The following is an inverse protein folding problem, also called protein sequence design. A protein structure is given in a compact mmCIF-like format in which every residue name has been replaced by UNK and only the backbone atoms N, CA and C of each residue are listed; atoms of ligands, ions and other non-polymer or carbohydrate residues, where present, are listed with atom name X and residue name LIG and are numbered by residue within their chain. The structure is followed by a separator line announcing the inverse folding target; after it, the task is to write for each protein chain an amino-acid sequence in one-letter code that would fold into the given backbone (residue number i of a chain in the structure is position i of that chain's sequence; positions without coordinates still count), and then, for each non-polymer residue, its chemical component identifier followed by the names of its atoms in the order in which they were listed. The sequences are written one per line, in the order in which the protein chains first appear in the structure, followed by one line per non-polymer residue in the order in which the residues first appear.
data_IF_717225899467
#
_entry.id   IF_717225899467
#
_cell.length_a   1.000
_cell.length_b   1.000
_cell.length_c   1.000
_cell.angle_alpha   90.00
_cell.angle_beta   90.00
_cell.angle_gamma   90.00
#
_symmetry.space_group_name_H-M   'P 1'
#
loop_
_entity.id
_entity.type
_entity.pdbx_description
1 polymer ?
#
# COMPACT_ATOMS: atom_id res chain seq x y z
N UNK A 1 -17.19 15.84 -14.61
CA UNK A 1 -16.58 16.88 -14.77
C UNK A 1 -16.23 17.94 -13.37
N UNK A 2 -16.96 18.24 -12.88
CA UNK A 2 -16.75 19.22 -11.79
C UNK A 2 -16.24 18.65 -10.59
N UNK A 3 -16.40 17.14 -10.73
CA UNK A 3 -15.88 17.00 -9.32
C UNK A 3 -14.38 16.01 -9.04
N UNK A 4 -13.36 16.76 -9.95
CA UNK A 4 -12.09 16.55 -10.24
C UNK A 4 -11.57 17.47 -8.94
N UNK A 5 -11.70 18.74 -9.71
CA UNK A 5 -11.63 19.80 -9.01
C UNK A 5 -11.84 20.01 -7.70
N UNK A 6 -12.96 19.88 -7.48
CA UNK A 6 -13.17 19.35 -6.00
C UNK A 6 -12.01 18.82 -4.55
N UNK A 7 -11.72 17.61 -5.63
CA UNK A 7 -11.18 16.41 -4.82
C UNK A 7 -10.10 17.34 -4.80
N UNK A 8 -9.23 18.20 -5.20
CA UNK A 8 -7.87 18.68 -5.06
C UNK A 8 -8.18 19.76 -4.25
N UNK A 9 -9.48 20.46 -4.34
CA UNK A 9 -9.52 21.69 -3.25
C UNK A 9 -10.01 21.00 -1.76
N UNK A 10 -10.27 20.41 -1.83
CA UNK A 10 -10.60 19.92 -0.27
C UNK A 10 -9.11 18.97 0.24
N UNK A 11 -8.29 18.41 -0.26
CA UNK A 11 -6.95 17.72 0.09
C UNK A 11 -6.28 18.96 0.06
N UNK A 12 -6.25 20.56 -0.59
CA UNK A 12 -5.50 21.47 -0.53
C UNK A 12 -5.69 22.13 1.17
N UNK A 13 -7.12 21.69 1.29
CA UNK A 13 -7.79 22.79 2.56
C UNK A 13 -7.53 21.51 3.95
N UNK A 14 -7.54 20.31 3.62
CA UNK A 14 -6.97 19.32 4.59
C UNK A 14 -5.22 19.70 4.67
N UNK A 15 -4.43 20.06 3.98
CA UNK A 15 -3.13 20.27 4.21
C UNK A 15 -2.97 22.08 4.39
N UNK A 16 -3.90 22.81 4.72
CA UNK A 16 -4.11 24.13 5.03
C UNK A 16 -3.49 24.56 3.84
N UNK A 17 -3.50 24.23 2.96
CA UNK A 17 -2.89 24.86 1.26
C UNK A 17 -3.70 25.65 0.81
N UNK A 18 -3.38 27.18 0.27
CA UNK A 18 -3.92 27.68 -1.31
C UNK A 18 -3.76 26.60 -2.52
N UNK A 19 -4.60 27.14 -3.55
CA UNK A 19 -4.04 26.72 -4.63
C UNK A 19 -3.10 27.41 -5.10
N UNK A 20 -3.02 28.86 -4.85
CA UNK A 20 -1.74 29.97 -5.28
C UNK A 20 -0.63 29.17 -4.85
N UNK A 21 -1.05 29.01 -3.21
CA UNK A 21 0.39 28.26 -2.75
C UNK A 21 1.03 27.30 -3.40
N UNK A 22 0.51 26.01 -3.81
CA UNK A 22 0.68 25.24 -4.33
C UNK A 22 1.78 25.73 -5.78
N UNK A 23 0.82 26.42 -6.71
CA UNK A 23 1.45 26.98 -7.75
C UNK A 23 2.86 27.26 -7.43
N UNK A 24 2.93 28.11 -6.75
CA UNK A 24 4.56 28.59 -6.29
C UNK A 24 5.61 27.52 -5.92
N UNK A 25 4.57 26.32 -5.04
CA UNK A 25 5.73 25.71 -5.19
C UNK A 25 5.65 24.38 -6.01
N UNK A 26 5.27 24.42 -7.10
CA UNK A 26 5.44 23.59 -8.75
C UNK A 26 5.66 24.38 -9.57
N UNK A 27 6.23 25.92 -8.93
CA UNK A 27 6.90 26.79 -10.20
C UNK A 27 6.58 26.50 -11.25
N UNK A 28 4.94 26.99 -11.08
CA UNK A 28 4.02 26.71 -12.48
C UNK A 28 2.84 28.36 -11.90
N UNK A 29 2.26 28.66 -13.10
CA UNK A 29 1.26 29.75 -12.64
C UNK A 29 -0.26 28.86 -12.30
N UNK A 30 -1.24 29.63 -11.51
CA UNK A 30 -1.89 29.33 -10.82
C UNK A 30 -3.49 28.87 -12.02
N UNK A 31 -3.12 30.17 -13.05
CA UNK A 31 -4.16 29.48 -14.35
C UNK A 31 -3.49 28.17 -14.67
N UNK A 32 -2.43 27.73 -14.85
CA UNK A 32 -2.04 26.32 -15.60
C UNK A 32 -2.81 25.39 -14.40
N UNK A 33 -2.34 25.63 -12.74
CA UNK A 33 -2.58 24.12 -11.87
C UNK A 33 -4.29 24.52 -12.08
N UNK A 34 -5.20 25.46 -12.07
CA UNK A 34 -6.53 25.49 -12.42
C UNK A 34 -6.68 24.79 -13.53
N UNK A 35 -6.20 24.97 -14.70
CA UNK A 35 -6.70 24.04 -15.70
C UNK A 35 -6.22 22.82 -15.63
N UNK A 36 -5.18 22.02 -14.91
CA UNK A 36 -4.72 20.78 -14.68
C UNK A 36 -5.98 20.00 -13.92
N UNK A 37 -5.96 21.07 -12.57
CA UNK A 37 -7.17 20.32 -11.77
C UNK A 37 -8.63 20.23 -12.36
N UNK A 38 -8.69 21.07 -13.57
CA UNK A 38 -10.03 20.89 -13.73
C UNK A 38 -10.24 20.17 -14.98
N UNK A 39 -8.68 19.13 -15.68
CA UNK A 39 -9.14 18.49 -16.10
C UNK A 39 -8.89 18.60 -17.89
N UNK A 40 -8.71 19.72 -17.92
CA UNK A 40 -8.84 20.99 -19.25
C UNK A 40 -6.98 20.72 -19.99
N UNK A 41 -6.43 20.85 -19.10
CA UNK A 41 -4.90 20.11 -19.55
C UNK A 41 -4.66 19.10 -19.05
N UNK A 42 -4.19 18.08 -20.01
CA UNK A 42 -2.83 16.69 -19.18
C UNK A 42 -2.13 17.11 -18.39
N UNK A 43 -2.08 16.62 -17.41
CA UNK A 43 -1.19 16.35 -16.30
C UNK A 43 0.04 15.26 -16.71
N UNK A 44 1.12 15.77 -16.97
CA UNK A 44 2.76 15.13 -16.65
C UNK A 44 2.33 13.99 -14.97
N UNK A 45 3.20 12.99 -15.99
CA UNK A 45 3.32 12.38 -14.42
C UNK A 45 4.32 12.77 -13.18
N UNK A 46 5.16 13.47 -13.98
CA UNK A 46 6.23 14.74 -12.98
C UNK A 46 5.29 15.51 -12.18
N UNK A 47 4.62 16.06 -12.97
CA UNK A 47 3.92 17.11 -12.29
C UNK A 47 2.92 16.51 -11.19
N UNK A 48 2.26 15.04 -11.18
CA UNK A 48 1.51 14.13 -10.59
C UNK A 48 2.53 14.24 -8.95
N UNK A 49 3.49 13.78 -9.38
CA UNK A 49 4.52 13.16 -8.62
C UNK A 49 4.58 14.24 -7.56
N UNK A 50 4.63 15.56 -8.17
CA UNK A 50 5.10 16.63 -7.02
C UNK A 50 3.72 17.07 -6.16
N UNK A 51 3.03 16.78 -6.79
CA UNK A 51 1.44 17.52 -6.45
C UNK A 51 1.33 16.16 -5.28
N UNK A 52 1.17 14.77 -5.53
CA UNK A 52 1.19 13.76 -4.85
C UNK A 52 2.48 13.96 -3.39
N UNK A 53 3.61 14.44 -3.52
CA UNK A 53 4.25 14.46 -2.20
C UNK A 53 3.93 15.67 -1.66
N UNK A 54 3.45 17.10 -2.09
CA UNK A 54 2.97 18.27 -1.41
C UNK A 54 1.20 17.80 -0.45
N UNK A 55 0.41 16.97 -1.11
CA UNK A 55 -0.70 17.06 -0.66
C UNK A 55 -0.47 15.54 0.17
N UNK A 56 0.31 14.50 -0.09
CA UNK A 56 1.14 13.59 1.26
C UNK A 56 -0.06 12.29 0.77
N UNK A 57 -0.57 12.58 -0.55
CA UNK A 57 -1.52 11.29 -1.13
C UNK A 57 -1.15 10.52 -2.28
N UNK A 58 -1.34 9.58 -2.91
CA UNK A 58 -1.25 8.09 -3.64
C UNK A 58 -1.18 9.11 -5.12
N UNK A 59 0.28 8.61 -5.87
CA UNK A 59 0.33 9.39 -7.22
C UNK A 59 -1.12 8.46 -8.30
N UNK A 60 -1.34 7.55 -7.99
CA UNK A 60 -2.00 7.47 -8.69
C UNK A 60 -3.76 7.77 -8.59
N UNK A 61 -3.99 8.12 -7.07
CA UNK A 61 -5.36 8.86 -7.05
C UNK A 61 -5.39 10.69 -7.41
N UNK A 62 -3.87 10.94 -7.45
CA UNK A 62 -3.72 12.65 -8.35
C UNK A 62 -3.87 12.53 -9.97
N UNK A 63 -3.28 11.02 -10.35
CA UNK A 63 -3.59 10.96 -12.02
C UNK A 63 -4.94 10.32 -12.19
N UNK A 64 -5.50 9.75 -11.30
CA UNK A 64 -6.93 8.99 -11.58
C UNK A 64 -8.17 10.51 -11.22
N UNK A 65 -7.70 11.85 -10.73
CA UNK A 65 -8.58 13.12 -10.81
C UNK A 65 -7.91 13.97 -11.77
N UNK A 66 -7.09 13.93 -12.12
CA UNK A 66 -6.18 14.78 -13.12
C UNK A 66 -6.85 14.25 -14.74
N UNK A 67 -7.56 13.50 -14.69
CA UNK A 67 -8.69 13.03 -15.85
C UNK A 67 -8.29 12.78 -17.01
N UNK A 68 -6.30 12.11 -16.18
CA UNK A 68 -5.87 10.97 -17.38
C UNK A 68 -6.00 10.08 -17.60
N UNK A 69 -6.66 8.97 -18.55
CA UNK A 69 -7.34 7.79 -18.73
C UNK A 69 -6.53 7.09 -18.18
N UNK A 70 -6.30 6.57 -16.85
CA UNK A 70 -5.93 5.39 -16.12
C UNK A 70 -6.57 4.62 -16.75
N UNK A 71 -6.39 3.24 -17.64
CA UNK A 71 -7.18 2.39 -17.69
C UNK A 71 -8.60 2.17 -16.86
N UNK A 72 -9.53 2.19 -17.11
CA UNK A 72 -10.56 2.31 -16.75
C UNK A 72 -10.98 2.08 -15.44
N UNK A 73 -10.51 1.95 -14.33
CA UNK A 73 -10.77 1.56 -13.33
C UNK A 73 -12.01 1.67 -12.36
N UNK A 74 -13.03 2.03 -13.21
CA UNK A 74 -14.39 2.72 -12.90
C UNK A 74 -15.18 1.58 -12.21
N UNK A 75 -14.82 0.75 -10.98
CA UNK A 75 -15.33 -0.22 -9.97
C UNK A 75 -14.50 -0.91 -9.63
N UNK A 76 -13.01 -0.16 -8.84
CA UNK A 76 -12.40 -0.21 -8.08
C UNK A 76 -11.73 -1.86 -7.63
N UNK A 77 -11.30 -2.53 -8.96
CA UNK A 77 -10.85 -3.85 -8.94
C UNK A 77 -10.17 -4.14 -10.01
N UNK A 78 -8.99 -5.04 -9.80
CA UNK A 78 -7.99 -5.20 -10.70
C UNK A 78 -7.24 -6.41 -10.24
N UNK A 79 -6.28 -7.09 -11.59
CA UNK A 79 -5.72 -8.67 -11.34
C UNK A 79 -4.56 -7.66 -10.88
N UNK A 80 -4.36 -8.98 -10.19
CA UNK A 80 -2.68 -8.69 -9.43
C UNK A 80 -1.95 -9.71 -8.96
N UNK A 81 -0.82 -9.98 -9.25
CA UNK A 81 0.00 -11.20 -9.23
C UNK A 81 -0.46 -11.84 -7.66
N UNK A 82 -0.27 -12.93 -7.91
CA UNK A 82 0.06 -14.10 -6.93
C UNK A 82 0.90 -14.78 -6.50
N UNK A 83 2.17 -13.88 -5.63
CA UNK A 83 3.64 -14.12 -5.78
C UNK A 83 3.66 -15.11 -4.56
N UNK A 84 2.71 -15.94 -3.67
CA UNK A 84 3.24 -16.47 -2.73
C UNK A 84 2.20 -17.29 -1.83
N UNK A 85 2.27 -17.54 -1.06
CA UNK A 85 1.72 -18.23 0.08
C UNK A 85 2.07 -18.13 1.29
N UNK A 86 0.77 -18.51 2.18
CA UNK A 86 1.25 -18.44 3.86
C UNK A 86 0.89 -19.56 4.40
N UNK A 87 1.64 -20.92 5.31
CA UNK A 87 0.88 -21.62 5.69
C UNK A 87 0.40 -21.52 7.34
N UNK A 88 -0.04 -22.70 8.25
CA UNK A 88 -0.57 -22.50 8.92
C UNK A 88 0.00 -21.99 10.47
N UNK A 89 1.17 -21.94 10.23
CA UNK A 89 2.08 -21.30 10.87
C UNK A 89 2.67 -19.55 11.29
N UNK A 90 2.08 -19.52 9.70
CA UNK A 90 1.95 -17.78 9.72
C UNK A 90 3.35 -17.51 8.68
N UNK A 91 3.68 -18.83 8.75
CA UNK A 91 5.09 -18.52 7.63
C UNK A 91 4.85 -18.62 6.21
N UNK A 92 5.34 -17.03 5.40
CA UNK A 92 5.20 -17.34 4.28
C UNK A 92 5.97 -17.69 3.30
N UNK A 93 6.03 -18.54 2.06
CA UNK A 93 6.58 -18.82 1.26
C UNK A 93 6.92 -18.01 0.18
N UNK A 94 7.26 -17.24 -0.73
CA UNK A 94 7.40 -16.16 -1.82
C UNK A 94 8.62 -16.05 -2.73
N UNK A 95 7.87 -16.11 -4.14
CA UNK A 95 8.72 -15.43 -5.09
C UNK A 95 7.94 -14.39 -6.07
N UNK A 96 8.22 -13.03 -6.00
CA UNK A 96 8.28 -12.06 -6.16
C UNK A 96 8.45 -11.49 -7.78
N UNK A 97 9.30 -12.56 -8.25
CA UNK A 97 9.24 -12.66 -9.66
C UNK A 97 7.93 -13.17 -10.43
N UNK A 98 7.05 -14.48 -9.66
CA UNK A 98 6.41 -14.50 -10.52
C UNK A 98 4.86 -13.48 -10.78
N UNK A 99 4.56 -13.89 -12.15
CA UNK A 99 3.69 -13.27 -12.81
C UNK A 99 2.57 -14.06 -13.59
N UNK A 100 2.25 -15.46 -13.52
CA UNK A 100 1.76 -16.10 -14.08
C UNK A 100 0.29 -16.42 -13.27
N UNK A 101 0.28 -16.61 -12.06
CA UNK A 101 -1.07 -16.33 -11.23
C UNK A 101 -1.65 -15.26 -10.62
N UNK A 102 -2.55 -15.14 -10.88
CA UNK A 102 -3.17 -13.84 -10.70
C UNK A 102 -4.73 -14.14 -9.98
N UNK A 103 -4.81 -12.85 -9.46
CA UNK A 103 -6.36 -12.86 -8.41
C UNK A 103 -6.75 -11.50 -8.90
N UNK A 104 -7.92 -11.46 -9.26
CA UNK A 104 -9.30 -10.17 -8.88
C UNK A 104 -9.28 -9.96 -7.73
N UNK A 105 -8.57 -8.55 -6.94
CA UNK A 105 -9.29 -7.90 -6.30
C UNK A 105 -10.52 -6.84 -6.20
N UNK A 106 -11.18 -6.70 -4.78
CA UNK A 106 -12.01 -5.75 -5.02
C UNK A 106 -11.63 -4.96 -3.99
N UNK A 107 -11.14 -3.65 -4.58
CA UNK A 107 -10.64 -2.31 -4.21
C UNK A 107 -9.82 -1.88 -5.41
N UNK A 108 -9.70 -0.64 -5.59
CA UNK A 108 -8.41 0.16 -6.23
C UNK A 108 -6.99 0.04 -5.63
N UNK A 109 -5.77 -1.22 -5.70
CA UNK A 109 -4.80 -0.83 -5.02
C UNK A 109 -3.80 -0.25 -6.22
N UNK A 110 -2.65 -0.17 -5.74
CA UNK A 110 -1.67 0.07 -6.28
C UNK A 110 -1.07 -0.83 -7.15
N UNK A 111 -0.45 -0.62 -8.56
CA UNK A 111 0.15 -0.87 -9.55
C UNK A 111 0.90 -2.61 -9.14
N UNK A 112 1.72 -1.74 -8.20
CA UNK A 112 2.69 -2.44 -7.26
C UNK A 112 2.13 -3.52 -6.20
N UNK A 113 0.85 -3.28 -6.02
CA UNK A 113 0.22 -4.12 -5.28
C UNK A 113 0.48 -6.07 -5.75
N UNK A 114 0.49 -6.83 -4.70
CA UNK A 114 0.61 -8.32 -5.04
C UNK A 114 -0.37 -8.80 -3.70
N UNK A 115 -0.23 -10.38 -4.32
CA UNK A 115 -1.44 -10.98 -3.23
C UNK A 115 -0.07 -12.38 -2.99
N UNK A 116 -0.55 -12.77 -1.47
CA UNK A 116 0.13 -13.59 -1.11
C UNK A 116 -1.43 -14.58 -0.42
N UNK A 117 -1.50 -15.86 -1.06
CA UNK A 117 -2.40 -17.04 -0.49
C UNK A 117 -2.74 -17.01 0.65
N UNK A 118 -3.34 -17.83 1.47
CA UNK A 118 -3.50 -18.74 2.56
C UNK A 118 -3.55 -19.92 2.08
N UNK A 119 -2.67 -20.56 2.57
CA UNK A 119 -2.80 -22.17 2.38
C UNK A 119 -2.96 -23.09 3.80
N UNK A 120 -4.05 -22.75 4.22
CA UNK A 120 -4.10 -23.43 6.09
C UNK A 120 -4.94 -24.08 5.82
N UNK A 121 -4.83 -25.41 5.46
CA UNK A 121 -6.16 -26.60 5.64
C UNK A 121 -6.23 -27.38 6.83
N UNK A 122 -5.71 -26.70 7.80
CA UNK A 122 -5.70 -27.64 9.16
C UNK A 122 -5.31 -26.20 10.41
N UNK A 123 -5.81 -26.28 11.65
CA UNK A 123 -5.73 -25.58 12.54
C UNK A 123 -6.08 -24.53 13.13
N UNK A 124 -5.95 -23.14 13.81
CA UNK A 124 -6.69 -22.31 13.81
C UNK A 124 -5.83 -21.28 12.78
N UNK A 125 -5.30 -21.46 11.74
CA UNK A 125 -5.76 -20.28 10.58
C UNK A 125 -6.37 -21.22 8.84
N UNK A 126 -7.18 -22.17 10.16
CA UNK A 126 -8.32 -23.38 8.79
C UNK A 126 -9.07 -21.97 8.38
N UNK A 127 -10.09 -21.21 9.43
CA UNK A 127 -10.82 -20.58 8.96
C UNK A 127 -10.36 -19.53 7.61
N UNK A 128 -8.90 -18.53 7.27
CA UNK A 128 -8.99 -18.22 6.12
C UNK A 128 -8.05 -18.78 5.19
N UNK A 129 -8.02 -20.42 4.93
CA UNK A 129 -7.75 -21.06 3.56
C UNK A 129 -8.33 -20.51 2.61
N UNK A 130 -7.30 -19.84 1.54
CA UNK A 130 -7.89 -19.45 0.39
C UNK A 130 -8.28 -18.05 0.26
N UNK A 131 -8.01 -17.54 1.93
CA UNK A 131 -8.13 -16.19 2.06
C UNK A 131 -6.80 -15.28 1.00
N UNK A 132 -6.78 -13.91 0.97
CA UNK A 132 -5.92 -13.37 0.09
C UNK A 132 -5.02 -12.29 0.90
N UNK A 133 -4.05 -12.32 0.93
CA UNK A 133 -3.23 -10.96 1.58
C UNK A 133 -3.09 -10.43 0.93
N UNK A 134 -3.19 -8.92 0.29
CA UNK A 134 -2.63 -7.88 -0.17
C UNK A 134 -1.69 -7.02 0.10
N UNK A 135 -0.56 -6.97 -0.35
CA UNK A 135 0.50 -6.95 0.13
C UNK A 135 1.47 -5.63 -0.75
N UNK A 136 2.71 -4.90 -0.53
CA UNK A 136 3.33 -4.12 -1.48
C UNK A 136 5.14 -4.78 -1.29
N UNK A 137 5.66 -4.59 -2.52
CA UNK A 137 6.95 -5.42 -2.23
C UNK A 137 7.97 -5.13 -1.08
N UNK A 138 8.99 -5.52 -0.71
CA UNK A 138 9.87 -5.46 0.46
C UNK A 138 10.30 -3.91 0.57
N UNK A 139 10.35 -3.52 1.80
CA UNK A 139 11.15 -1.76 2.78
C UNK A 139 11.74 -2.27 3.63
N UNK A 140 13.05 -1.33 3.52
CA UNK A 140 13.47 -1.02 4.85
C UNK A 140 12.83 -0.98 5.90
N UNK A 141 12.92 -1.02 7.06
CA UNK A 141 12.23 -1.31 8.30
C UNK A 141 11.73 0.07 9.04
N UNK A 142 10.75 0.83 8.18
CA UNK A 142 10.41 2.50 9.06
C UNK A 142 9.28 2.20 10.07
N UNK A 143 9.45 3.10 11.19
CA UNK A 143 8.88 3.18 12.42
C UNK A 143 7.79 3.04 12.30
N UNK A 144 7.28 4.73 11.95
CA UNK A 144 5.82 5.40 11.33
C UNK A 144 5.41 4.54 10.32
N UNK A 145 5.80 3.53 9.74
CA UNK A 145 4.83 2.42 8.48
C UNK A 145 4.63 1.28 8.93
N UNK A 146 5.27 0.45 9.85
CA UNK A 146 5.01 -0.62 10.46
C UNK A 146 4.65 -1.15 11.41
N UNK A 147 4.62 0.41 12.45
CA UNK A 147 3.66 -0.01 14.02
C UNK A 147 2.05 0.06 14.24
N UNK A 148 1.83 -1.24 15.15
CA UNK A 148 0.51 -1.64 15.31
C UNK A 148 -0.25 -2.28 14.08
N UNK A 149 0.65 -1.92 12.59
CA UNK A 149 -0.31 -2.74 12.07
C UNK A 149 0.38 -4.02 11.61
N UNK A 150 -0.31 -5.18 10.76
CA UNK A 150 0.14 -6.25 10.04
C UNK A 150 0.99 -6.03 9.12
N UNK A 151 2.16 -6.83 8.87
CA UNK A 151 3.15 -6.64 8.22
C UNK A 151 3.51 -8.23 7.53
N UNK A 152 3.87 -8.31 6.37
CA UNK A 152 5.64 -9.59 6.00
C UNK A 152 6.44 -8.81 6.47
N UNK A 153 7.01 -9.69 7.51
CA UNK A 153 8.18 -9.14 7.88
C UNK A 153 9.39 -10.29 7.94
N UNK A 154 10.41 -10.42 7.40
CA UNK A 154 11.98 -10.61 7.82
C UNK A 154 12.73 -10.35 9.03
N UNK A 155 12.42 -11.60 9.67
CA UNK A 155 13.55 -11.46 11.14
C UNK A 155 15.03 -11.52 10.92
N UNK A 156 16.21 -11.09 11.22
CA UNK A 156 17.48 -11.22 10.95
C UNK A 156 17.67 -12.75 11.24
N UNK A 157 18.57 -13.20 10.46
CA UNK A 157 18.48 -14.76 10.79
C UNK A 157 17.52 -16.13 10.78
N UNK A 158 16.62 -15.37 10.15
CA UNK A 158 15.34 -16.15 9.64
C UNK A 158 14.99 -16.69 8.41
N UNK A 159 14.78 -18.02 8.25
CA UNK A 159 15.19 -18.43 6.61
C UNK A 159 13.69 -18.14 6.05
N UNK A 160 12.69 -17.84 6.80
CA UNK A 160 10.95 -17.32 5.90
C UNK A 160 10.96 -15.97 6.40
N UNK A 161 9.76 -15.39 6.00
CA UNK A 161 9.33 -14.15 6.61
C UNK A 161 7.80 -14.85 6.99
N UNK A 162 7.26 -13.78 8.05
CA UNK A 162 6.44 -13.97 8.87
C UNK A 162 5.55 -12.88 8.82
N UNK A 163 4.04 -13.36 8.94
CA UNK A 163 2.44 -12.62 8.85
C UNK A 163 2.58 -12.32 10.31
N UNK A 164 2.75 -11.08 10.81
CA UNK A 164 2.63 -10.74 11.91
C UNK A 164 2.44 -8.80 12.39
N UNK A 165 1.05 -8.69 13.66
CA UNK A 165 1.04 -7.51 14.32
C UNK A 165 2.70 -7.25 14.82
N UNK A 166 3.17 -5.84 13.66
CA UNK A 166 4.13 -5.39 14.34
C UNK A 166 4.05 -4.17 15.68
N UNK A 167 4.41 -4.23 16.94
CA UNK A 167 4.37 -3.66 17.61
C UNK A 167 5.78 -3.09 18.33
N UNK A 168 6.09 -2.24 18.93
CA UNK A 168 7.46 -1.60 19.64
C UNK A 168 8.26 -2.75 20.66
N UNK A 169 9.40 -2.97 20.61
CA UNK A 169 9.81 -3.88 21.44
C UNK A 169 10.69 -2.56 22.80
N UNK A 170 11.08 -3.35 23.44
CA UNK A 170 11.89 -2.95 24.90
C UNK A 170 13.30 -1.66 24.64
N UNK A 171 14.01 -2.81 23.45
CA UNK A 171 15.32 -2.13 22.63
C UNK A 171 15.04 -1.16 21.56
N UNK A 172 16.05 -0.48 21.41
CA UNK A 172 15.93 0.38 19.91
C UNK A 172 15.76 -0.26 19.17
N UNK A 173 15.39 0.15 18.21
CA UNK A 173 14.98 -0.56 16.72
C UNK A 173 15.42 -2.34 16.69
N UNK A 174 13.99 -2.37 17.99
CA UNK A 174 13.55 -3.63 17.90
C UNK A 174 11.94 -3.96 17.73
N UNK A 175 11.68 -5.36 17.49
CA UNK A 175 10.21 -4.90 17.49
C UNK A 175 8.87 -6.24 18.22
N UNK A 176 8.17 -6.03 18.78
CA UNK A 176 7.91 -7.64 20.17
C UNK A 176 6.75 -7.41 18.08
N UNK A 177 6.66 -8.89 17.77
CA UNK A 177 5.87 -9.35 16.51
C UNK A 177 4.91 -10.30 16.95
N UNK A 178 3.64 -10.13 16.88
CA UNK A 178 2.29 -10.99 17.59
C UNK A 178 1.62 -11.11 16.41
N UNK A 179 0.91 -12.28 16.66
CA UNK A 179 0.28 -12.75 16.11
C UNK A 179 -1.55 -13.60 17.12
N UNK A 180 -2.41 -13.98 16.64
CA UNK A 180 -3.59 -14.35 16.97
C UNK A 180 -3.18 -15.69 17.44
N UNK A 181 -2.35 -16.60 16.93
CA UNK A 181 -2.26 -18.02 17.70
C UNK A 181 -1.11 -18.11 18.03
N UNK A 182 0.05 -17.73 17.65
CA UNK A 182 1.74 -17.63 17.69
C UNK A 182 2.02 -17.34 18.61
N UNK A 183 2.93 -17.57 19.63
CA UNK A 183 3.39 -16.85 21.03
C UNK A 183 4.01 -15.56 20.30
N UNK A 184 4.33 -14.65 21.20
CA UNK A 184 4.80 -12.93 20.54
C UNK A 184 6.62 -13.62 20.45
N UNK A 185 7.21 -13.17 19.49
CA UNK A 185 8.89 -12.59 19.24
C UNK A 185 8.83 -11.54 19.53
N UNK A 186 9.63 -11.53 20.93
CA UNK A 186 10.11 -10.29 21.40
C UNK A 186 11.26 -9.63 20.97
N UNK A 187 11.50 -8.63 20.89
CA UNK A 187 12.64 -7.74 20.46
C UNK A 187 13.26 -8.55 18.86
N UNK A 188 12.61 -8.49 18.24
CA UNK A 188 13.24 -8.44 17.13
C UNK A 188 13.97 -7.91 16.41
N UNK A 189 15.05 -8.04 15.35
CA UNK A 189 15.31 -7.54 14.47
C UNK A 189 14.85 -7.74 13.02
N UNK A 190 14.57 -6.54 12.27
CA UNK A 190 13.81 -6.35 11.31
C UNK A 190 15.03 -6.41 9.87
N UNK A 191 15.22 -7.64 9.23
CA UNK A 191 15.66 -7.00 8.00
C UNK A 191 15.23 -6.34 6.83
N UNK A 192 13.82 -6.60 6.84
CA UNK A 192 12.70 -5.89 6.14
C UNK A 192 11.28 -6.23 6.42
N UNK A 193 10.67 -5.24 5.75
CA UNK A 193 9.20 -5.62 5.97
C UNK A 193 8.38 -5.43 4.68
N UNK A 194 7.43 -5.81 4.70
CA UNK A 194 6.20 -5.45 3.44
C UNK A 194 4.53 -5.03 3.87
N UNK A 195 3.85 -3.90 3.86
CA UNK A 195 3.25 -3.60 4.50
C UNK A 195 1.95 -4.09 3.87
N UNK A 196 1.05 -4.73 4.88
CA UNK A 196 -0.60 -5.67 4.43
C UNK A 196 -1.44 -4.60 4.31
N UNK A 197 -1.90 -4.24 3.01
CA UNK A 197 -3.30 -3.14 2.96
C UNK A 197 -4.22 -3.69 3.21
N UNK A 198 -4.69 -4.98 2.83
CA UNK A 198 -5.53 -5.63 2.92
C UNK A 198 -5.99 -7.45 3.57
N UNK A 199 -6.66 -7.90 3.92
CA UNK A 199 -6.70 -9.26 3.81
C UNK A 199 -8.37 -9.36 3.79
N UNK A 200 -8.49 -10.45 1.97
CA UNK A 200 -9.46 -10.25 1.70
C UNK A 200 -9.69 -11.82 2.03
N UNK A 201 -11.61 -12.08 2.10
CA UNK A 201 -12.02 -13.26 2.19
C UNK A 201 -12.72 -13.91 0.97
N UNK A 202 -12.12 -15.31 0.69
CA UNK A 202 -12.36 -15.83 -0.64
C UNK A 202 -13.82 -17.08 -0.18
#
# INVERSE_FOLDING_TARGET
MADNKKWFLDRLKDKRLTQVKLAELLDMSPSTLSLLFAGKRKMRVEQAAEISRFLGVPLNDVMAHAGANVPAGGNGGGMHSIVGWVDDHGHATLDWTEKGRKAELPGAYPPTAVCIQFRTTQGFYALWDGWLVVTLPPREPEPEQLLDRYCLVSVKGSDKPILRQVRRGYSPNRYTLVDFVSDPIYDAELAWFSPILAIIPR
#
